data_IF_402266312057
#
_entry.id   IF_402266312057
#
_cell.length_a   1.000
_cell.length_b   1.000
_cell.length_c   1.000
_cell.angle_alpha   90.00
_cell.angle_beta   90.00
_cell.angle_gamma   90.00
#
_symmetry.space_group_name_H-M   'P 1'
#
loop_
_entity.id
_entity.type
_entity.pdbx_description
1 polymer ?
#
# COMPACT_ATOMS: atom_id res chain seq x y z
N UNK A 1 -19.10 -7.68 7.30
CA UNK A 1 -17.89 -7.78 7.68
C UNK A 1 -16.89 -8.30 7.16
N UNK A 2 -15.48 -7.83 6.23
CA UNK A 2 -14.82 -7.82 5.83
C UNK A 2 -14.14 -9.35 6.95
N UNK A 3 -13.71 -10.42 6.44
CA UNK A 3 -13.27 -11.51 6.74
C UNK A 3 -11.59 -10.88 6.96
N UNK A 4 -11.02 -11.24 8.23
CA UNK A 4 -9.89 -10.53 8.59
C UNK A 4 -8.66 -10.58 7.37
N UNK A 5 -8.64 -9.58 6.83
CA UNK A 5 -8.11 -9.12 5.47
C UNK A 5 -6.71 -8.29 5.94
N UNK A 6 -5.59 -9.02 5.41
CA UNK A 6 -4.02 -8.70 5.62
C UNK A 6 -4.11 -7.71 4.25
N UNK A 7 -4.85 -6.62 3.84
CA UNK A 7 -4.08 -5.54 2.69
C UNK A 7 -2.77 -4.86 3.15
N UNK A 8 -1.88 -5.12 1.72
CA UNK A 8 -0.82 -4.45 1.78
C UNK A 8 -1.28 -2.70 1.18
N UNK A 9 -0.71 -2.09 1.67
CA UNK A 9 -0.74 -0.63 1.35
C UNK A 9 0.62 0.17 0.83
N UNK A 10 0.46 0.27 -0.39
CA UNK A 10 2.15 0.63 -1.37
C UNK A 10 1.90 1.72 -1.30
N UNK A 11 2.66 3.06 -0.21
CA UNK A 11 2.61 4.44 -0.54
C UNK A 11 1.77 5.08 0.49
N UNK A 12 2.64 5.68 1.36
CA UNK A 12 1.47 6.73 2.42
C UNK A 12 2.05 7.85 2.49
N UNK A 13 3.01 8.39 1.80
CA UNK A 13 3.46 9.89 1.28
C UNK A 13 2.16 10.01 0.75
N UNK A 14 2.56 11.46 0.85
CA UNK A 14 1.43 12.50 0.08
C UNK A 14 0.87 12.52 -0.92
N UNK A 15 2.22 12.58 -1.74
CA UNK A 15 3.23 12.71 -3.28
C UNK A 15 4.46 11.53 -3.48
N UNK A 16 4.05 11.18 -4.94
CA UNK A 16 5.13 10.71 -5.36
C UNK A 16 6.78 10.85 -4.81
N UNK A 17 7.49 10.06 -4.61
CA UNK A 17 8.65 9.99 -4.32
C UNK A 17 9.28 11.49 -3.19
N UNK A 18 8.73 11.43 -2.46
CA UNK A 18 8.62 12.45 -1.22
C UNK A 18 8.34 11.84 -0.03
N UNK A 19 8.88 11.93 1.05
CA UNK A 19 8.55 11.32 2.74
C UNK A 19 7.22 11.79 3.51
N UNK A 20 6.57 13.17 3.47
CA UNK A 20 5.63 13.48 3.79
C UNK A 20 4.58 13.34 3.86
N UNK A 21 3.80 12.76 5.27
CA UNK A 21 2.37 12.13 5.07
C UNK A 21 1.64 12.78 5.87
N UNK A 22 1.72 14.24 6.08
CA UNK A 22 1.51 14.97 7.02
C UNK A 22 -0.38 14.92 7.10
N UNK A 23 -1.07 15.15 5.36
CA UNK A 23 -2.10 15.70 4.87
C UNK A 23 -2.36 14.15 3.77
N UNK A 24 -1.80 13.15 4.19
CA UNK A 24 -2.14 11.69 3.14
C UNK A 24 -2.97 11.57 2.98
N UNK A 25 -3.82 11.26 1.93
CA UNK A 25 -5.15 10.96 1.63
C UNK A 25 -4.72 9.51 2.14
N UNK A 26 -3.61 8.68 1.58
CA UNK A 26 -3.36 7.25 2.54
C UNK A 26 -3.54 6.84 3.73
N UNK A 27 -3.07 7.75 4.54
CA UNK A 27 -3.34 7.89 5.81
C UNK A 27 -4.99 7.30 6.46
N UNK A 28 -5.87 8.17 5.40
CA UNK A 28 -7.31 8.01 5.87
C UNK A 28 -7.64 6.64 5.32
N UNK A 29 -7.22 5.71 4.08
CA UNK A 29 -7.70 4.73 3.41
C UNK A 29 -7.32 3.91 4.97
N UNK A 30 -6.17 3.80 4.94
CA UNK A 30 -5.48 2.43 6.36
C UNK A 30 -6.55 2.77 7.39
N UNK A 31 -6.84 4.50 7.66
CA UNK A 31 -7.41 4.30 9.01
C UNK A 31 -8.88 3.74 9.11
N UNK A 32 -9.88 3.65 7.68
CA UNK A 32 -10.52 3.18 7.21
C UNK A 32 -10.51 1.64 7.71
N UNK A 33 -9.81 1.49 6.81
CA UNK A 33 -9.08 -0.55 6.72
C UNK A 33 -9.26 -0.77 8.31
N UNK A 34 -8.38 -0.28 8.99
CA UNK A 34 -8.42 -0.88 10.19
C UNK A 34 -9.43 -0.96 11.03
N UNK A 35 -10.10 0.56 10.56
CA UNK A 35 -11.74 0.59 11.84
C UNK A 35 -12.68 -0.53 11.12
N UNK A 36 -12.55 -0.75 10.08
CA UNK A 36 -13.11 -2.03 9.45
C UNK A 36 -12.81 -3.35 9.95
N UNK A 37 -11.38 -3.64 10.71
CA UNK A 37 -11.14 -4.61 11.08
C UNK A 37 -9.97 -5.30 9.91
N UNK A 38 -9.44 -5.02 9.45
CA UNK A 38 -8.21 -5.09 9.02
C UNK A 38 -7.11 -5.17 9.32
N UNK A 39 -6.22 -6.39 9.55
CA UNK A 39 -4.40 -5.94 9.52
C UNK A 39 -3.90 -5.20 8.50
N UNK A 40 -3.40 -4.41 8.65
CA UNK A 40 -2.98 -3.63 7.77
C UNK A 40 -1.26 -3.55 8.00
N UNK A 41 -0.54 -3.78 6.57
CA UNK A 41 0.95 -3.79 6.47
C UNK A 41 1.10 -2.68 5.36
N UNK A 42 2.21 -1.94 5.51
CA UNK A 42 2.16 -0.83 4.47
C UNK A 42 3.72 -0.87 3.90
N UNK A 43 3.89 -0.67 2.97
CA UNK A 43 5.40 -0.55 2.04
C UNK A 43 5.48 1.21 1.59
N UNK A 44 6.71 1.65 1.66
CA UNK A 44 6.90 2.93 1.38
C UNK A 44 8.28 3.05 1.26
N UNK A 45 8.85 3.55 0.51
CA UNK A 45 10.36 3.63 -0.05
C UNK A 45 10.71 4.77 0.71
N UNK A 46 10.24 6.11 0.59
CA UNK A 46 10.34 7.08 1.61
C UNK A 46 9.97 7.31 3.08
N UNK A 47 9.35 6.19 3.25
CA UNK A 47 8.47 6.35 4.88
C UNK A 47 8.95 5.00 5.53
N UNK A 48 10.19 4.46 6.36
CA UNK A 48 10.67 3.55 6.29
C UNK A 48 9.56 2.94 8.18
N UNK A 49 9.11 4.19 9.24
CA UNK A 49 8.47 4.09 9.99
C UNK A 49 7.22 5.29 10.26
N UNK A 50 6.28 4.43 10.47
CA UNK A 50 5.06 5.62 10.47
C UNK A 50 5.14 6.79 11.47
N UNK A 51 5.15 7.76 10.88
CA UNK A 51 5.67 8.96 11.82
C UNK A 51 4.97 9.41 13.09
N UNK A 52 5.02 9.92 13.85
CA UNK A 52 4.03 10.41 15.32
C UNK A 52 3.27 11.61 14.52
N UNK A 53 2.13 11.26 14.68
CA UNK A 53 1.15 12.54 13.90
C UNK A 53 0.09 12.71 15.35
N UNK A 54 -0.29 14.17 14.88
CA UNK A 54 -1.64 14.10 16.09
C UNK A 54 -2.76 13.47 15.96
N UNK A 55 -3.50 12.95 14.70
CA UNK A 55 -5.27 13.02 14.32
C UNK A 55 -4.82 10.96 14.14
N UNK A 56 -3.58 10.97 13.66
CA UNK A 56 -3.53 9.45 13.14
C UNK A 56 -2.27 9.05 13.54
N UNK A 57 -2.31 7.53 14.40
CA UNK A 57 -1.20 6.73 14.43
C UNK A 57 -1.65 5.23 14.33
N UNK A 58 0.22 4.87 13.85
CA UNK A 58 0.38 3.70 13.62
C UNK A 58 1.44 3.20 13.94
N UNK A 59 1.15 1.79 15.05
CA UNK A 59 2.68 1.64 15.27
C UNK A 59 2.89 0.52 14.38
N UNK A 60 3.07 1.01 13.37
CA UNK A 60 3.56 0.27 12.04
C UNK A 60 4.97 0.58 11.61
N UNK A 61 5.97 -0.43 10.98
CA UNK A 61 6.94 0.13 9.73
C UNK A 61 7.02 -0.45 8.23
N UNK A 62 7.87 -0.04 7.55
CA UNK A 62 7.60 -0.04 6.24
C UNK A 62 8.13 -1.41 5.88
N UNK A 63 7.22 -2.31 5.24
CA UNK A 63 7.69 -4.14 5.15
C UNK A 63 8.44 -3.66 3.35
N UNK A 64 9.16 -4.81 3.65
CA UNK A 64 10.15 -4.78 2.23
C UNK A 64 9.18 -5.50 1.44
N UNK A 65 9.48 -4.66 0.30
CA UNK A 65 8.58 -5.90 -0.66
C UNK A 65 9.42 -6.94 -1.62
N UNK A 66 8.27 -7.92 -1.60
CA UNK A 66 9.06 -9.23 -2.08
C UNK A 66 8.35 -9.89 -2.75
N UNK A 67 8.16 -11.04 -3.72
CA UNK A 67 7.39 -11.97 -4.01
C UNK A 67 6.56 -12.79 -2.76
N UNK A 68 7.12 -12.91 -1.59
CA UNK A 68 6.88 -13.25 -0.38
C UNK A 68 5.84 -12.62 0.44
N UNK A 69 6.83 -11.10 0.56
CA UNK A 69 6.10 -10.56 0.80
C UNK A 69 4.38 -10.40 0.34
N UNK A 70 4.14 -10.36 -0.73
CA UNK A 70 3.48 -10.07 -1.50
C UNK A 70 2.38 -11.14 -1.33
N UNK A 71 2.96 -12.16 -1.93
CA UNK A 71 1.98 -13.60 -1.15
C UNK A 71 1.17 -13.75 -0.26
N UNK A 72 1.71 -12.92 0.76
CA UNK A 72 1.05 -13.58 2.05
C UNK A 72 0.39 -12.96 2.31
N UNK A 73 -0.22 -11.46 1.23
CA UNK A 73 -1.09 -10.51 1.36
C UNK A 73 -2.48 -11.12 0.37
N UNK A 74 -3.68 -10.75 1.22
CA UNK A 74 -5.08 -11.11 0.40
C UNK A 74 -5.28 -9.75 -0.81
N UNK A 75 -5.32 -8.52 -0.18
CA UNK A 75 -4.98 -7.58 -1.37
C UNK A 75 -3.91 -6.73 -1.55
N UNK A 76 -3.47 -5.83 -2.25
CA UNK A 76 -2.37 -5.08 -2.52
C UNK A 76 -3.52 -3.77 -3.18
N UNK A 77 -3.25 -2.51 -2.21
CA UNK A 77 -3.88 -1.29 -2.71
C UNK A 77 -2.39 -0.06 -2.82
N UNK A 78 -2.36 0.36 -4.03
CA UNK A 78 -1.50 1.00 -4.84
C UNK A 78 -2.39 2.15 -4.44
N UNK A 79 -2.03 3.16 -3.39
CA UNK A 79 -2.48 4.97 -3.14
C UNK A 79 -1.06 5.35 -3.20
N UNK A 80 -0.18 5.43 -3.72
CA UNK A 80 1.04 6.23 -3.87
C UNK A 80 1.69 5.50 -4.96
N UNK A 81 2.24 6.36 -6.25
CA UNK A 81 2.87 6.06 -7.64
C UNK A 81 4.09 5.92 -7.58
N UNK A 82 4.98 5.63 -6.31
CA UNK A 82 6.16 5.89 -5.99
C UNK A 82 7.42 5.46 -7.82
N UNK A 83 8.24 5.68 -7.52
CA UNK A 83 9.13 5.54 -8.81
C UNK A 83 9.71 4.04 -8.70
N UNK A 84 10.09 4.20 -7.09
CA UNK A 84 10.63 3.04 -6.63
C UNK A 84 10.31 1.48 -6.58
N UNK A 85 9.05 1.59 -7.03
CA UNK A 85 7.94 0.80 -6.79
C UNK A 85 8.59 -0.42 -8.05
N UNK A 86 8.60 -1.31 -8.18
CA UNK A 86 8.97 -2.81 -8.88
C UNK A 86 7.34 -2.87 -9.40
N UNK A 87 6.73 -2.51 -10.72
CA UNK A 87 5.54 -2.69 -10.48
C UNK A 87 5.18 -4.29 -11.42
N UNK A 88 6.09 -4.77 -12.11
CA UNK A 88 5.91 -5.66 -12.87
C UNK A 88 5.97 -7.43 -11.65
N UNK A 89 7.09 -6.84 -10.73
CA UNK A 89 6.96 -8.06 -9.77
C UNK A 89 5.84 -7.69 -9.03
N UNK A 90 5.08 -6.78 -8.49
CA UNK A 90 4.38 -6.38 -7.69
C UNK A 90 2.63 -6.92 -8.35
N UNK A 91 2.54 -6.93 -9.88
CA UNK A 91 1.39 -7.64 -10.77
C UNK A 91 1.52 -9.04 -11.13
N UNK A 92 2.68 -9.74 -10.87
CA UNK A 92 2.62 -10.64 -11.02
C UNK A 92 2.61 -11.65 -9.97
N UNK A 93 2.97 -11.05 -8.38
CA UNK A 93 2.72 -11.85 -7.27
C UNK A 93 2.14 -11.72 -6.28
N UNK A 94 0.76 -10.16 -6.89
CA UNK A 94 -0.05 -9.62 -5.96
C UNK A 94 -1.25 -10.40 -5.81
N UNK A 95 -1.74 -11.36 -4.88
CA UNK A 95 -3.53 -11.75 -5.43
C UNK A 95 -4.30 -11.21 -6.07
N UNK A 96 -4.61 -10.07 -5.05
CA UNK A 96 -5.66 -9.29 -5.72
C UNK A 96 -4.99 -7.65 -5.84
N UNK A 97 -4.94 -6.90 -6.79
CA UNK A 97 -4.51 -5.48 -7.06
C UNK A 97 -5.38 -4.59 -7.13
N UNK A 98 -5.24 -3.81 -6.62
CA UNK A 98 -6.26 -2.29 -6.52
C UNK A 98 -5.40 -0.93 -7.22
N UNK A 99 -5.90 -0.71 -8.07
CA UNK A 99 -4.92 0.67 -8.57
C UNK A 99 -5.62 1.59 -8.92
N UNK A 100 -5.62 2.40 -7.68
CA UNK A 100 -6.22 3.69 -7.39
C UNK A 100 -5.67 5.10 -8.06
N UNK A 101 -3.99 5.01 -8.56
CA UNK A 101 -3.76 5.86 -9.46
C UNK A 101 -3.64 5.50 -10.56
N UNK A 102 -4.24 4.49 -10.74
CA UNK A 102 -4.07 4.16 -12.64
C UNK A 102 -2.45 3.65 -13.01
N UNK A 103 -2.18 3.28 -12.49
CA UNK A 103 -0.55 3.41 -13.25
C UNK A 103 -0.41 1.76 -13.91
N UNK A 104 -0.75 0.96 -13.39
CA UNK A 104 -1.08 -0.48 -14.14
C UNK A 104 -1.22 -0.63 -15.76
N UNK A 105 -2.74 0.33 -15.83
CA UNK A 105 -3.13 0.70 -17.02
C UNK A 105 -2.35 1.86 -18.20
N UNK A 106 -1.76 2.70 -17.28
CA UNK A 106 -0.52 3.58 -18.06
C UNK A 106 0.54 2.78 -18.51
N UNK A 107 1.08 2.06 -17.71
CA UNK A 107 2.22 1.31 -18.14
C UNK A 107 1.84 0.39 -19.12
N UNK A 108 0.42 -0.59 -19.53
CA UNK A 108 -0.38 -1.67 -20.07
C UNK A 108 0.24 -2.85 -19.61
N UNK A 109 0.65 -2.69 -18.18
CA UNK A 109 1.09 -4.06 -17.61
C UNK A 109 -0.42 -5.06 -17.20
N UNK A 110 -0.68 -6.07 -17.39
CA UNK A 110 -1.83 -6.94 -17.08
C UNK A 110 -1.95 -7.01 -15.61
N UNK A 111 -3.01 -6.63 -14.95
CA UNK A 111 -3.17 -6.76 -13.71
C UNK A 111 -3.44 -9.13 -13.69
N UNK A 112 -2.88 -9.19 -12.56
CA UNK A 112 -3.37 -10.74 -12.08
C UNK A 112 -4.58 -10.75 -12.15
N UNK A 113 -5.25 -12.17 -12.67
CA UNK A 113 -6.20 -12.21 -12.86
C UNK A 113 -7.26 -13.46 -11.57
N UNK A 114 -8.13 -13.08 -10.65
CA UNK A 114 -8.74 -13.88 -9.81
C UNK A 114 -9.14 -14.99 -10.33
#
# INVERSE_FOLDING_TARGET
MINATVPLVLGIAYKRDIDDVRESPSVLVMELLRNWGADISYSDPHVQTFPVMREHSFDLSSVPLSPETLAQQDAVLLLTDHTHFDYEMIAEHASLLIDTRGVYRRLGITLPTA
#
